data_IF_319784517616
#
_entry.id   IF_319784517616
#
_cell.length_a   1.000
_cell.length_b   1.000
_cell.length_c   1.000
_cell.angle_alpha   90.00
_cell.angle_beta   90.00
_cell.angle_gamma   90.00
#
_symmetry.space_group_name_H-M   'P 1'
#
loop_
_entity.id
_entity.type
_entity.pdbx_description
1 polymer ?
#
# COMPACT_ATOMS: atom_id res chain seq x y z
N UNK A 1 -8.93 23.15 9.94
CA UNK A 1 -9.84 22.67 9.69
C UNK A 1 -9.87 22.97 7.72
N UNK A 2 -9.33 21.85 7.12
CA UNK A 2 -9.28 22.12 5.59
C UNK A 2 -9.84 20.73 5.04
N UNK A 3 -11.44 20.69 5.03
CA UNK A 3 -12.08 19.75 4.16
C UNK A 3 -11.44 19.50 3.04
N UNK A 4 -11.35 17.96 2.58
CA UNK A 4 -10.75 17.48 1.59
C UNK A 4 -12.13 17.63 0.51
N UNK A 5 -11.94 18.00 -0.69
CA UNK A 5 -13.11 18.28 -1.50
C UNK A 5 -13.67 16.85 -2.16
N UNK A 6 -13.89 15.54 -1.69
CA UNK A 6 -14.18 14.66 -2.22
C UNK A 6 -13.87 14.10 -3.30
N UNK A 7 -13.55 12.74 -4.11
CA UNK A 7 -14.05 11.87 -5.57
C UNK A 7 -15.14 11.81 -5.42
N UNK A 8 -15.94 11.78 -6.97
CA UNK A 8 -16.81 11.59 -6.55
C UNK A 8 -16.94 10.58 -8.43
N UNK A 9 -17.55 9.47 -8.03
CA UNK A 9 -17.13 8.63 -9.34
C UNK A 9 -18.62 8.61 -10.18
N UNK A 10 -19.27 9.04 -10.99
CA UNK A 10 -20.31 8.71 -11.28
C UNK A 10 -20.26 7.88 -13.17
N UNK A 11 -20.76 6.97 -13.60
CA UNK A 11 -20.98 6.36 -14.47
C UNK A 11 -22.41 6.11 -15.43
N UNK A 12 -22.58 6.99 -16.54
CA UNK A 12 -23.51 6.94 -17.47
C UNK A 12 -23.09 6.51 -18.52
N UNK A 13 -24.13 6.14 -19.33
CA UNK A 13 -24.28 5.77 -21.07
C UNK A 13 -24.57 7.20 -21.34
N UNK A 14 -23.90 7.98 -21.86
CA UNK A 14 -23.64 9.33 -22.50
C UNK A 14 -23.78 9.43 -23.87
N UNK A 15 -25.05 9.77 -24.51
CA UNK A 15 -25.36 9.89 -25.92
C UNK A 15 -24.83 11.38 -26.61
N UNK A 16 -25.11 12.34 -25.94
CA UNK A 16 -24.41 13.87 -26.52
C UNK A 16 -24.26 14.75 -25.13
N UNK A 17 -24.87 14.83 -24.43
CA UNK A 17 -24.08 15.74 -22.87
C UNK A 17 -24.32 14.82 -21.84
N UNK A 18 -23.08 15.43 -20.50
CA UNK A 18 -23.23 14.83 -19.08
C UNK A 18 -23.23 16.45 -18.72
N UNK A 19 -24.01 16.51 -17.38
CA UNK A 19 -23.68 17.23 -16.80
C UNK A 19 -23.83 17.21 -15.25
N UNK A 20 -22.48 18.13 -14.26
CA UNK A 20 -22.55 17.86 -13.10
C UNK A 20 -22.61 19.07 -12.11
N UNK A 21 -23.33 19.38 -11.42
CA UNK A 21 -23.56 20.52 -10.14
C UNK A 21 -22.59 20.24 -8.91
N UNK A 22 -21.90 20.70 -8.57
CA UNK A 22 -20.74 20.15 -7.74
C UNK A 22 -21.36 21.56 -6.69
N UNK A 23 -21.48 21.19 -5.12
CA UNK A 23 -21.88 21.72 -4.62
C UNK A 23 -20.74 22.08 -3.34
N UNK A 24 -19.90 23.73 -3.77
CA UNK A 24 -18.58 23.72 -2.62
C UNK A 24 -19.18 23.82 -1.40
N UNK A 25 -18.56 23.76 -0.12
CA UNK A 25 -18.78 23.52 0.78
C UNK A 25 -18.82 25.18 1.50
N UNK A 26 -19.44 25.97 2.40
CA UNK A 26 -19.37 27.62 2.66
C UNK A 26 -18.48 27.85 3.05
N UNK A 27 -17.48 27.58 3.42
CA UNK A 27 -16.06 27.85 4.11
C UNK A 27 -15.05 27.71 2.86
N UNK A 28 -14.98 27.68 1.95
CA UNK A 28 -14.20 27.45 0.78
C UNK A 28 -14.18 29.16 -0.27
N UNK A 29 -13.08 29.49 0.55
CA UNK A 29 -12.92 31.05 -0.08
C UNK A 29 -11.77 30.93 -1.01
N UNK A 30 -12.56 30.96 -2.95
CA UNK A 30 -12.29 30.77 -4.12
C UNK A 30 -12.30 29.51 -4.75
N UNK A 31 -11.86 29.50 -6.09
CA UNK A 31 -12.09 27.92 -6.77
C UNK A 31 -10.58 27.54 -6.47
N UNK A 32 -11.26 26.19 -5.86
CA UNK A 32 -9.87 24.75 -6.13
C UNK A 32 -9.51 24.27 -7.09
N UNK A 33 -8.61 24.17 -7.63
CA UNK A 33 -8.15 23.19 -8.82
C UNK A 33 -9.22 22.29 -9.01
N UNK A 34 -10.26 22.79 -9.80
CA UNK A 34 -10.73 21.53 -10.44
C UNK A 34 -10.42 20.81 -11.71
N UNK A 35 -10.17 19.06 -11.78
CA UNK A 35 -9.74 18.63 -12.63
C UNK A 35 -10.94 17.75 -12.74
N UNK A 36 -11.31 17.50 -14.50
CA UNK A 36 -12.30 16.43 -14.37
C UNK A 36 -11.31 15.43 -15.56
N UNK A 37 -11.73 14.28 -15.33
CA UNK A 37 -11.42 13.30 -16.15
C UNK A 37 -12.51 12.11 -16.48
N UNK A 38 -12.16 12.12 -18.01
CA UNK A 38 -13.28 11.27 -18.52
C UNK A 38 -12.52 10.02 -19.27
N UNK A 39 -13.36 8.61 -19.02
CA UNK A 39 -13.21 7.33 -19.28
C UNK A 39 -13.26 7.05 -20.31
N UNK A 40 -12.83 6.66 -21.76
CA UNK A 40 -13.41 5.80 -22.61
C UNK A 40 -13.89 4.24 -22.56
N UNK A 41 -13.08 3.60 -21.76
CA UNK A 41 -12.96 2.70 -21.01
C UNK A 41 -13.11 2.03 -19.57
N UNK A 42 -13.42 1.08 -18.90
CA UNK A 42 -13.15 1.00 -17.16
C UNK A 42 -11.54 0.84 -17.01
N UNK A 43 -10.91 0.13 -18.10
CA UNK A 43 -9.59 -0.08 -17.72
C UNK A 43 -8.35 1.04 -17.34
N UNK A 44 -9.09 2.15 -18.31
CA UNK A 44 -8.50 3.78 -18.19
C UNK A 44 -8.52 3.88 -16.51
N UNK A 45 -9.45 4.02 -16.19
CA UNK A 45 -10.07 4.55 -15.03
C UNK A 45 -8.93 3.63 -13.43
N UNK A 46 -9.32 2.42 -14.20
CA UNK A 46 -8.19 1.41 -13.21
C UNK A 46 -6.61 1.44 -12.96
N UNK A 47 -5.97 1.75 -14.52
CA UNK A 47 -4.72 2.72 -14.61
C UNK A 47 -4.21 3.46 -13.94
N UNK A 48 -4.78 4.98 -14.11
CA UNK A 48 -5.26 6.07 -12.94
C UNK A 48 -5.43 5.42 -12.07
N UNK A 49 -6.14 5.33 -11.06
CA UNK A 49 -6.31 4.59 -9.56
C UNK A 49 -4.61 4.02 -9.59
N UNK A 50 -4.25 3.22 -9.94
CA UNK A 50 -2.86 2.08 -10.22
C UNK A 50 -2.31 3.76 -9.90
N UNK A 51 -2.13 4.35 -11.21
CA UNK A 51 -0.76 5.92 -10.58
C UNK A 51 -0.82 6.61 -9.54
N UNK A 52 -2.01 6.66 -9.03
CA UNK A 52 -2.42 7.47 -7.58
C UNK A 52 -1.75 7.15 -6.69
N UNK A 53 -1.61 5.31 -7.00
CA UNK A 53 -0.74 4.61 -5.54
C UNK A 53 1.01 5.16 -5.81
N UNK A 54 1.02 5.42 -6.70
CA UNK A 54 2.80 5.36 -6.76
C UNK A 54 3.42 6.95 -5.91
N UNK A 55 4.00 6.38 -5.12
CA UNK A 55 4.44 7.48 -3.74
C UNK A 55 5.76 7.20 -3.12
N UNK A 56 6.39 8.06 -2.89
CA UNK A 56 7.96 7.69 -2.41
C UNK A 56 7.55 6.77 -0.76
N UNK A 57 7.87 6.10 -0.07
CA UNK A 57 7.86 5.66 1.02
C UNK A 57 8.20 6.94 2.17
N UNK A 58 7.56 6.71 3.23
CA UNK A 58 8.36 7.20 4.35
C UNK A 58 7.54 7.15 5.77
N UNK A 59 8.62 7.82 6.81
CA UNK A 59 7.82 7.82 8.12
C UNK A 59 8.21 6.66 8.86
N UNK A 60 7.34 5.84 9.60
CA UNK A 60 7.82 5.05 10.78
C UNK A 60 7.62 3.39 9.53
N UNK A 61 7.79 2.52 9.89
CA UNK A 61 7.49 0.68 9.36
C UNK A 61 6.11 0.98 8.93
N UNK A 62 5.05 1.25 9.77
CA UNK A 62 3.23 1.41 9.17
C UNK A 62 3.07 2.57 8.06
N UNK A 63 3.43 3.57 8.30
CA UNK A 63 3.38 4.71 7.35
C UNK A 63 4.35 3.86 5.82
N UNK A 64 5.37 3.23 5.66
CA UNK A 64 6.16 3.10 5.06
C UNK A 64 5.10 2.20 4.29
N UNK A 65 5.01 0.84 5.19
CA UNK A 65 4.25 -0.21 5.01
C UNK A 65 2.92 0.17 4.11
N UNK A 66 2.27 1.35 4.67
CA UNK A 66 1.22 2.05 4.17
C UNK A 66 0.88 2.18 2.38
N UNK A 67 2.17 2.81 2.60
CA UNK A 67 2.52 3.51 1.05
C UNK A 67 2.60 2.25 0.17
N UNK A 68 3.44 1.21 0.50
CA UNK A 68 4.18 0.16 -0.43
C UNK A 68 3.31 -0.82 -0.64
N UNK A 69 2.69 -1.19 0.50
CA UNK A 69 1.94 -2.26 0.24
C UNK A 69 0.70 -2.26 -0.98
N UNK A 70 0.31 -1.24 -1.06
CA UNK A 70 -0.93 -1.01 -2.11
C UNK A 70 -0.17 -0.99 -3.38
N UNK A 71 0.59 -0.22 -3.28
CA UNK A 71 1.76 -0.40 -4.52
C UNK A 71 2.16 -1.51 -5.20
N UNK A 72 2.26 -3.16 -4.85
CA UNK A 72 2.51 -4.15 -4.94
C UNK A 72 1.27 -4.83 -5.28
N UNK A 73 0.08 -4.66 -4.84
CA UNK A 73 -1.17 -5.10 -5.55
C UNK A 73 -1.36 -3.98 -6.67
N UNK A 74 -0.84 -2.67 -6.81
CA UNK A 74 -1.15 -2.00 -8.22
C UNK A 74 0.07 -2.15 -9.26
N UNK A 75 1.10 -2.69 -8.71
CA UNK A 75 2.28 -3.32 -9.77
C UNK A 75 1.62 -4.74 -10.39
N UNK A 76 1.50 -5.67 -9.55
CA UNK A 76 1.06 -7.12 -10.02
C UNK A 76 -0.05 -7.03 -11.00
N UNK A 77 -1.46 -6.02 -10.53
CA UNK A 77 -2.05 -5.57 -11.87
C UNK A 77 -1.47 -4.81 -13.28
N UNK A 78 -0.77 -4.21 -13.03
CA UNK A 78 0.23 -3.61 -14.11
C UNK A 78 0.70 -4.81 -15.24
N UNK A 79 1.17 -5.52 -14.20
CA UNK A 79 1.78 -6.58 -15.13
C UNK A 79 0.82 -7.81 -15.55
N UNK A 80 -0.20 -7.73 -15.38
CA UNK A 80 -1.12 -8.24 -15.50
C UNK A 80 -1.78 -7.96 -17.35
N UNK A 81 -1.92 -6.48 -16.98
CA UNK A 81 -2.82 -5.33 -17.99
C UNK A 81 -2.15 -5.55 -19.05
N UNK A 82 -0.09 -5.54 -19.00
CA UNK A 82 0.17 -4.73 -19.77
C UNK A 82 -0.06 -5.71 -21.74
N UNK A 83 -0.03 -6.91 -21.33
CA UNK A 83 -0.19 -8.36 -22.79
C UNK A 83 -1.21 -7.82 -23.04
N UNK A 84 -2.72 -7.00 -22.29
CA UNK A 84 -3.85 -6.72 -22.78
C UNK A 84 -4.33 -5.21 -23.29
N UNK A 85 -3.19 -4.40 -23.19
CA UNK A 85 -3.24 -2.76 -23.83
C UNK A 85 -3.01 -3.10 -25.38
N UNK A 86 -3.72 -2.49 -26.01
CA UNK A 86 -3.49 -2.31 -27.42
C UNK A 86 -2.84 -1.30 -28.33
N UNK A 87 -3.07 0.02 -27.06
CA UNK A 87 -2.62 0.96 -27.37
C UNK A 87 -0.96 1.48 -27.22
N UNK A 88 -0.76 2.04 -28.58
CA UNK A 88 0.79 2.10 -28.23
C UNK A 88 1.49 3.13 -26.44
N UNK A 89 0.99 4.27 -26.87
CA UNK A 89 0.89 5.28 -25.73
C UNK A 89 0.52 4.86 -24.00
N UNK A 90 -0.92 3.89 -24.07
CA UNK A 90 -1.21 3.37 -22.73
C UNK A 90 -0.34 2.44 -22.03
N UNK A 91 0.50 1.49 -23.35
CA UNK A 91 1.56 0.64 -23.42
C UNK A 91 2.20 1.06 -22.51
N UNK A 92 3.10 2.44 -23.15
CA UNK A 92 4.51 3.16 -22.80
C UNK A 92 4.07 3.26 -21.34
N UNK A 93 3.00 3.95 -21.02
CA UNK A 93 2.43 4.81 -19.64
C UNK A 93 2.99 3.83 -18.72
N UNK A 94 1.99 2.42 -18.75
CA UNK A 94 2.32 1.38 -18.03
C UNK A 94 3.51 0.69 -17.75
N UNK A 95 4.26 0.58 -19.00
CA UNK A 95 5.92 0.45 -18.67
C UNK A 95 6.39 1.59 -17.72
N UNK A 96 6.28 2.81 -17.93
CA UNK A 96 6.90 3.95 -16.83
C UNK A 96 6.39 4.15 -16.15
N UNK A 97 4.99 3.34 -15.51
CA UNK A 97 4.51 3.33 -14.08
C UNK A 97 5.13 1.87 -13.43
N UNK A 98 5.68 0.75 -14.13
CA UNK A 98 5.94 -0.69 -13.29
C UNK A 98 7.43 -0.11 -13.31
N UNK A 99 7.71 0.62 -13.70
CA UNK A 99 9.64 1.34 -13.49
C UNK A 99 9.55 1.83 -12.26
N UNK A 100 8.80 3.04 -12.11
CA UNK A 100 8.63 3.63 -11.00
C UNK A 100 8.27 3.09 -10.01
N UNK A 101 7.24 2.15 -9.91
CA UNK A 101 6.94 1.64 -9.09
C UNK A 101 7.54 0.82 -8.17
N UNK A 102 8.85 -0.30 -9.24
CA UNK A 102 9.90 -0.73 -8.88
C UNK A 102 11.03 -0.08 -7.78
N UNK A 103 11.30 0.81 -8.36
CA UNK A 103 12.10 2.10 -7.65
C UNK A 103 11.66 2.39 -6.20
N UNK A 104 10.65 2.49 -6.25
CA UNK A 104 9.79 2.71 -4.99
C UNK A 104 9.62 1.71 -3.97
N UNK A 105 9.36 0.88 -4.58
CA UNK A 105 9.37 -0.10 -3.68
C UNK A 105 10.48 -1.18 -3.51
N UNK A 106 11.68 -1.18 -4.02
CA UNK A 106 12.82 -1.45 -3.71
C UNK A 106 13.15 -0.20 -2.68
N UNK A 107 12.99 0.98 -2.73
CA UNK A 107 13.84 2.02 -1.48
C UNK A 107 12.59 1.76 -0.29
N UNK A 108 11.58 1.52 -0.76
CA UNK A 108 10.38 0.60 0.34
C UNK A 108 10.75 -0.42 1.04
N UNK A 109 11.32 -1.49 0.60
CA UNK A 109 11.92 -2.60 0.95
C UNK A 109 13.04 -2.35 2.00
N UNK A 110 14.01 -1.97 1.29
CA UNK A 110 15.72 -1.00 2.02
C UNK A 110 14.97 -0.29 3.47
N UNK A 111 13.91 0.59 3.35
CA UNK A 111 13.46 1.37 4.68
C UNK A 111 12.67 0.31 5.58
N UNK A 112 11.93 -0.62 5.17
CA UNK A 112 10.91 -1.29 5.79
C UNK A 112 11.84 -2.11 6.84
N UNK A 113 12.97 -2.68 6.03
CA UNK A 113 14.09 -3.81 7.03
C UNK A 113 15.00 -3.26 7.75
N UNK A 114 14.98 -1.71 7.84
CA UNK A 114 15.64 -0.62 8.90
C UNK A 114 14.87 -0.82 10.11
N UNK A 115 13.71 -1.17 9.96
CA UNK A 115 12.91 -1.14 11.11
C UNK A 115 13.10 -2.58 11.74
N UNK A 116 13.63 -3.49 11.69
CA UNK A 116 13.93 -4.84 12.20
C UNK A 116 14.95 -4.78 13.72
N UNK A 117 14.40 -5.41 14.73
CA UNK A 117 14.85 -5.14 15.88
C UNK A 117 16.13 -6.14 16.13
N UNK A 118 16.88 -5.51 16.91
CA UNK A 118 18.35 -6.44 17.48
C UNK A 118 17.64 -8.06 17.98
N UNK A 119 16.20 -8.36 17.78
CA UNK A 119 15.86 -10.14 18.10
C UNK A 119 15.38 -10.54 16.94
N UNK A 120 15.45 -9.59 15.85
CA UNK A 120 14.61 -9.76 14.39
C UNK A 120 13.19 -10.19 13.92
N UNK A 121 12.21 -9.10 15.35
CA UNK A 121 11.19 -8.73 15.32
C UNK A 121 11.08 -7.52 14.39
N UNK A 122 9.80 -6.85 13.98
CA UNK A 122 9.78 -5.50 13.48
C UNK A 122 9.14 -4.71 14.05
N UNK A 123 9.30 -3.47 14.64
CA UNK A 123 8.74 -2.32 15.21
C UNK A 123 8.69 -1.22 14.58
N UNK A 124 7.87 0.10 14.90
CA UNK A 124 7.40 0.98 14.58
C UNK A 124 8.87 2.01 14.12
N UNK A 125 9.34 1.92 14.61
CA UNK A 125 11.55 2.53 14.24
C UNK A 125 12.22 1.64 14.80
N UNK A 126 12.10 0.50 14.73
CA UNK A 126 13.00 -1.13 15.09
C UNK A 126 13.61 -0.95 16.53
N UNK A 127 12.60 0.10 17.52
CA UNK A 127 13.01 -0.30 19.19
C UNK A 127 12.46 -1.91 19.42
N UNK A 128 13.70 -2.37 20.63
CA UNK A 128 13.18 -4.17 20.57
C UNK A 128 12.28 -3.79 21.76
N UNK A 129 11.37 -4.56 22.13
CA UNK A 129 11.27 -5.91 21.66
C UNK A 129 10.19 -5.59 20.45
N UNK A 130 10.56 -6.40 19.34
CA UNK A 130 9.65 -6.39 17.88
C UNK A 130 7.83 -6.41 18.53
N UNK A 131 6.94 -6.13 17.52
CA UNK A 131 5.55 -5.99 17.57
C UNK A 131 5.14 -7.63 16.56
N UNK A 132 4.40 -8.34 17.15
CA UNK A 132 3.76 -9.10 16.70
C UNK A 132 3.51 -9.17 15.39
N UNK A 133 2.03 -8.63 15.25
CA UNK A 133 1.67 -7.71 14.46
C UNK A 133 1.80 -7.04 13.31
N UNK A 134 3.21 -6.40 13.50
CA UNK A 134 4.05 -5.59 12.68
C UNK A 134 4.95 -6.51 11.92
N UNK A 135 5.37 -7.21 12.76
CA UNK A 135 6.15 -8.50 12.20
C UNK A 135 5.43 -9.28 10.98
N UNK A 136 4.23 -10.23 11.68
CA UNK A 136 3.86 -10.86 10.51
C UNK A 136 3.32 -10.13 9.49
N UNK A 137 2.60 -8.67 9.50
CA UNK A 137 2.38 -8.00 8.19
C UNK A 137 3.19 -7.72 7.48
N UNK A 138 4.64 -7.27 7.92
CA UNK A 138 5.76 -6.96 6.96
C UNK A 138 6.12 -8.87 6.63
N UNK A 139 6.44 -9.30 6.94
CA UNK A 139 6.77 -10.81 6.42
C UNK A 139 5.65 -11.03 5.31
N UNK A 140 4.42 -11.33 5.81
CA UNK A 140 3.31 -11.22 4.06
C UNK A 140 3.97 -10.15 3.15
N UNK A 141 4.19 -9.05 3.73
CA UNK A 141 4.30 -7.60 2.67
C UNK A 141 5.67 -8.52 1.58
N UNK A 142 6.64 -8.53 2.79
CA UNK A 142 8.21 -9.01 2.05
C UNK A 142 7.96 -10.14 1.10
N UNK A 143 7.35 -11.45 1.39
CA UNK A 143 7.09 -12.45 0.43
C UNK A 143 6.05 -12.15 -0.79
N UNK A 144 4.84 -10.82 -0.45
CA UNK A 144 4.92 -10.71 -1.90
C UNK A 144 4.99 -9.50 -2.70
N UNK A 145 6.27 -8.50 -2.06
CA UNK A 145 7.56 -7.87 -2.73
C UNK A 145 8.30 -8.92 -3.48
N UNK A 146 8.41 -9.96 -3.53
CA UNK A 146 9.41 -10.93 -4.38
C UNK A 146 8.58 -11.07 -5.48
N UNK A 147 7.00 -12.12 -4.93
CA UNK A 147 6.75 -12.27 -6.02
C UNK A 147 6.29 -10.96 -7.36
N UNK A 148 6.64 -10.45 -7.34
CA UNK A 148 6.37 -8.65 -8.26
C UNK A 148 8.20 -8.24 -8.29
N UNK A 149 9.30 -9.16 -8.41
CA UNK A 149 10.21 -8.70 -8.77
C UNK A 149 10.93 -7.67 -7.91
N UNK A 150 10.84 -7.82 -6.51
CA UNK A 150 11.80 -6.59 -5.44
C UNK A 150 13.12 -7.77 -5.15
N UNK A 151 13.91 -7.54 -5.28
CA UNK A 151 15.18 -8.43 -4.21
C UNK A 151 14.93 -8.68 -3.03
N UNK A 152 14.02 -9.38 -2.47
CA UNK A 152 13.99 -9.62 -0.83
C UNK A 152 14.44 -10.84 -0.78
N UNK A 153 15.34 -10.30 0.79
CA UNK A 153 16.08 -11.54 1.37
C UNK A 153 15.54 -12.98 2.13
N UNK A 154 16.06 -13.58 1.24
CA UNK A 154 15.78 -15.28 1.49
C UNK A 154 15.58 -15.70 3.12
N UNK A 155 16.69 -15.21 3.68
CA UNK A 155 17.16 -16.06 4.97
C UNK A 155 16.67 -14.73 6.17
N UNK A 156 16.34 -13.46 5.59
CA UNK A 156 15.35 -12.57 6.19
C UNK A 156 14.20 -13.15 6.80
N UNK A 157 13.47 -13.43 5.61
CA UNK A 157 12.09 -14.74 5.43
C UNK A 157 12.21 -15.36 6.73
N UNK A 158 12.99 -15.97 6.24
CA UNK A 158 12.88 -17.22 6.97
C UNK A 158 13.22 -17.50 8.01
N UNK A 159 13.90 -16.12 8.55
CA UNK A 159 14.37 -15.71 10.54
C UNK A 159 13.25 -15.22 11.24
N UNK A 160 12.51 -14.04 10.32
CA UNK A 160 11.16 -13.81 10.70
C UNK A 160 9.58 -14.48 10.59
N UNK A 161 9.91 -15.34 10.11
CA UNK A 161 8.99 -16.65 10.01
C UNK A 161 9.33 -17.61 11.41
N UNK A 162 10.67 -17.73 11.84
CA UNK A 162 10.95 -18.52 12.67
C UNK A 162 10.93 -17.86 13.98
N UNK A 163 11.37 -16.45 13.79
CA UNK A 163 11.12 -15.29 14.70
C UNK A 163 9.37 -15.38 15.60
N UNK A 164 8.41 -15.37 14.63
CA UNK A 164 7.30 -15.28 14.75
C UNK A 164 6.58 -16.99 15.21
N UNK A 165 6.97 -17.99 14.76
CA UNK A 165 6.31 -19.03 15.61
C UNK A 165 7.04 -19.61 16.89
N UNK A 166 8.05 -18.82 17.11
CA UNK A 166 8.87 -18.78 18.70
C UNK A 166 7.80 -17.81 19.54
N UNK A 167 6.98 -16.86 19.40
CA UNK A 167 6.40 -16.33 19.65
C UNK A 167 4.43 -16.66 19.97
N UNK A 168 4.78 -18.04 19.04
CA UNK A 168 3.33 -18.64 19.34
C UNK A 168 3.43 -19.50 20.77
N UNK A 169 2.36 -20.18 21.25
CA UNK A 169 2.13 -20.60 21.97
C UNK A 169 0.63 -21.73 22.55
N UNK A 170 0.32 -22.74 21.80
CA UNK A 170 -1.06 -23.19 21.29
C UNK A 170 -1.87 -22.38 20.66
N UNK A 171 -1.49 -22.01 19.83
CA UNK A 171 -2.01 -20.85 18.81
C UNK A 171 -2.19 -19.52 19.56
N UNK A 172 -2.21 -19.11 20.22
CA UNK A 172 -1.96 -17.47 20.53
C UNK A 172 -0.48 -17.43 20.55
N UNK A 173 -0.51 -15.72 20.06
CA UNK A 173 1.19 -14.97 20.14
C UNK A 173 1.33 -14.05 21.57
N UNK A 174 2.12 -14.54 22.09
CA UNK A 174 2.62 -13.49 22.99
C UNK A 174 2.77 -11.98 23.11
N UNK A 175 1.45 -11.36 22.55
CA UNK A 175 1.48 -9.80 22.60
C UNK A 175 2.44 -8.87 23.38
N UNK A 176 3.27 -7.65 22.23
CA UNK A 176 4.23 -7.18 22.92
C UNK A 176 3.15 -5.76 23.01
N UNK A 177 2.69 -5.25 24.63
CA UNK A 177 1.45 -4.61 25.25
C UNK A 177 1.42 -3.11 24.72
N UNK A 178 2.56 -2.62 23.64
CA UNK A 178 3.16 -1.72 23.72
C UNK A 178 2.39 -0.99 22.20
N UNK A 179 1.65 0.24 22.56
CA UNK A 179 0.41 0.96 21.10
C UNK A 179 1.04 2.03 20.94
N UNK A 180 1.75 2.33 19.94
CA UNK A 180 1.85 3.52 19.29
C UNK A 180 0.66 3.93 18.26
N UNK A 181 -0.24 2.80 17.88
CA UNK A 181 -1.03 3.45 16.78
C UNK A 181 -2.13 2.40 16.54
N UNK A 182 -2.98 2.59 15.59
CA UNK A 182 -4.18 1.50 15.36
C UNK A 182 -3.58 -0.01 15.22
N UNK A 183 -2.24 -0.35 14.75
CA UNK A 183 -2.51 -2.28 14.88
C UNK A 183 -1.66 -2.30 16.50
N UNK A 184 -1.51 -1.79 17.29
CA UNK A 184 -1.31 -2.17 18.44
C UNK A 184 -2.61 -2.36 19.60
N UNK A 185 -3.71 -1.19 19.08
CA UNK A 185 -5.25 -1.31 19.74
C UNK A 185 -6.25 -2.02 20.01
N UNK A 186 -5.63 -3.28 18.78
CA UNK A 186 -6.59 -4.75 18.64
C UNK A 186 -7.16 -5.14 19.63
N UNK A 187 -8.05 -6.12 20.04
CA UNK A 187 -8.15 -7.17 20.93
C UNK A 187 -7.32 -8.64 20.52
N UNK A 188 -6.63 -9.31 21.72
CA UNK A 188 -5.64 -9.93 21.51
C UNK A 188 -6.32 -11.15 20.40
N UNK A 189 -7.88 -11.66 20.68
CA UNK A 189 -8.26 -12.69 19.53
C UNK A 189 -8.79 -12.08 18.25
N UNK A 190 -8.35 -10.64 17.82
CA UNK A 190 -8.51 -9.97 16.46
C UNK A 190 -6.71 -10.44 16.14
N UNK A 191 -5.81 -9.60 16.94
CA UNK A 191 -4.71 -9.95 16.81
C UNK A 191 -4.00 -11.43 16.33
N UNK A 192 -4.08 -12.61 16.98
CA UNK A 192 -4.05 -13.73 16.85
C UNK A 192 -4.98 -14.10 15.75
N UNK A 193 -5.63 -13.62 15.42
CA UNK A 193 -6.75 -13.90 13.59
C UNK A 193 -5.67 -13.72 12.57
N UNK A 194 -5.12 -12.81 12.71
CA UNK A 194 -4.73 -12.08 11.63
C UNK A 194 -2.57 -12.26 11.87
N UNK A 195 -2.65 -12.88 12.34
CA UNK A 195 -0.73 -13.17 12.71
C UNK A 195 -0.91 -15.02 12.20
#
# INVERSE_FOLDING_TARGET
KGGFIGSNLDSATVKDKVSHTLVLPADVNGLPNLTAKIYSNPLDSLIDAVESLIRDPYGCFEQTSSTTYPMVMGLRLLIELESKLSDATEKKRVVEMKDDMQKKLTAGYERLIGFETDTFGYEWFGASPGHETLTAYGLMQFIEMKDVGINVDQEMIERTDSWLRGRSKKGEFQLNPRQLDSFGGATKEVSNAYI
#
